data_IF_677864693775
#
_entry.id   IF_677864693775
#
_cell.length_a   1.000
_cell.length_b   1.000
_cell.length_c   1.000
_cell.angle_alpha   90.00
_cell.angle_beta   90.00
_cell.angle_gamma   90.00
#
_symmetry.space_group_name_H-M   'P 1'
#
loop_
_entity.id
_entity.type
_entity.pdbx_description
1 polymer ?
#
# COMPACT_ATOMS: atom_id res chain seq x y z
N UNK A 1 4.69 -9.13 -23.67
CA UNK A 1 4.48 -10.04 -22.17
C UNK A 1 3.07 -10.09 -22.25
N UNK A 2 2.73 -11.34 -22.62
CA UNK A 2 1.03 -12.46 -22.48
C UNK A 2 0.24 -12.28 -20.79
N UNK A 3 1.31 -12.28 -19.72
CA UNK A 3 0.74 -12.51 -18.54
C UNK A 3 1.58 -11.23 -17.76
N UNK A 4 0.69 -10.43 -17.13
CA UNK A 4 1.83 -9.22 -16.38
C UNK A 4 0.57 -9.17 -14.99
N UNK A 5 1.50 -8.86 -14.02
CA UNK A 5 0.72 -8.32 -12.73
C UNK A 5 1.45 -7.11 -11.93
N UNK A 6 0.81 -6.80 -11.35
CA UNK A 6 1.28 -5.44 -10.35
C UNK A 6 1.57 -6.04 -9.11
N UNK A 7 2.89 -5.54 -8.82
CA UNK A 7 2.92 -5.58 -7.01
C UNK A 7 3.25 -4.52 -6.50
N UNK A 8 2.53 -4.12 -5.03
CA UNK A 8 3.04 -2.40 -4.56
C UNK A 8 3.08 -2.84 -3.13
N UNK A 9 4.51 -3.53 -2.86
CA UNK A 9 5.31 -3.49 -1.84
C UNK A 9 5.26 -2.42 -0.87
N UNK A 10 5.04 -2.17 0.60
CA UNK A 10 5.35 -1.40 1.14
C UNK A 10 6.15 -1.33 2.26
N UNK A 11 7.53 -0.30 2.58
CA UNK A 11 8.83 -0.16 3.32
C UNK A 11 8.70 0.74 4.49
N UNK A 12 9.00 0.63 5.29
CA UNK A 12 8.61 1.08 6.66
C UNK A 12 10.20 1.79 6.83
N UNK A 13 10.55 3.04 5.33
CA UNK A 13 11.85 3.72 5.12
C UNK A 13 11.20 4.73 4.08
N UNK A 14 11.51 5.88 4.30
CA UNK A 14 11.15 7.05 3.96
C UNK A 14 12.16 8.01 3.94
N UNK A 15 12.98 7.95 4.31
CA UNK A 15 13.90 9.10 4.66
C UNK A 15 15.35 8.74 4.23
N UNK A 16 15.65 7.63 4.16
CA UNK A 16 17.12 7.28 3.94
C UNK A 16 17.33 6.70 2.63
N UNK A 17 17.43 7.29 1.32
CA UNK A 17 17.85 7.36 -0.10
C UNK A 17 18.34 6.41 -0.28
N UNK A 18 19.95 6.12 -0.04
CA UNK A 18 20.78 5.32 -0.21
C UNK A 18 19.99 3.46 0.25
N UNK A 19 19.43 3.76 0.88
CA UNK A 19 18.39 2.17 1.58
C UNK A 19 17.09 1.83 0.16
N UNK A 20 16.56 2.98 -0.42
CA UNK A 20 15.82 3.14 -1.45
C UNK A 20 16.20 3.00 -2.63
N UNK A 21 17.31 3.49 -2.81
CA UNK A 21 18.52 2.92 -4.03
C UNK A 21 18.54 1.36 -4.04
N UNK A 22 19.23 1.01 -3.09
CA UNK A 22 19.70 -0.56 -2.94
C UNK A 22 18.57 -1.55 -3.38
N UNK A 23 17.44 -1.28 -2.64
CA UNK A 23 15.80 -1.87 -2.70
C UNK A 23 15.67 -1.74 -4.76
N UNK A 24 15.57 -0.59 -5.04
CA UNK A 24 15.27 -0.46 -6.44
C UNK A 24 16.21 -1.51 -7.40
N UNK A 25 17.62 -1.19 -6.95
CA UNK A 25 18.48 -2.05 -7.76
C UNK A 25 18.60 -3.36 -8.05
N UNK A 26 17.71 -3.95 -6.85
CA UNK A 26 17.78 -5.29 -6.55
C UNK A 26 16.12 -5.60 -7.80
N UNK A 27 15.37 -4.81 -7.88
CA UNK A 27 14.07 -5.29 -8.68
C UNK A 27 14.33 -5.22 -10.01
N UNK A 28 15.30 -4.07 -10.37
CA UNK A 28 15.51 -3.67 -11.33
C UNK A 28 17.26 -4.85 -12.06
N UNK A 29 17.11 -5.37 -11.34
CA UNK A 29 18.30 -6.89 -11.80
C UNK A 29 17.76 -7.74 -12.10
N UNK A 30 16.19 -8.39 -11.85
CA UNK A 30 14.98 -9.29 -12.35
C UNK A 30 15.14 -8.56 -13.52
N UNK A 31 15.07 -9.84 -14.89
CA UNK A 31 14.80 -9.53 -16.10
C UNK A 31 13.13 -9.39 -15.96
N UNK A 32 12.33 -9.01 -16.76
CA UNK A 32 10.89 -8.89 -17.24
C UNK A 32 10.26 -8.31 -15.76
N UNK A 33 10.20 -7.49 -14.72
CA UNK A 33 9.90 -6.57 -13.83
C UNK A 33 10.67 -5.21 -13.89
N UNK A 34 9.81 -4.28 -14.05
CA UNK A 34 9.97 -2.67 -13.82
C UNK A 34 9.22 -2.25 -12.82
N UNK A 35 10.26 -1.22 -12.24
CA UNK A 35 9.81 -0.18 -11.52
C UNK A 35 8.85 1.25 -11.94
N UNK A 36 7.77 1.00 -11.51
CA UNK A 36 6.97 2.22 -12.63
C UNK A 36 7.11 3.36 -11.09
N UNK A 37 6.73 3.20 -10.52
CA UNK A 37 6.47 4.25 -9.88
C UNK A 37 7.57 4.07 -8.06
N UNK A 38 8.10 4.97 -7.31
CA UNK A 38 8.40 4.93 -6.00
C UNK A 38 8.31 6.00 -5.22
N UNK A 39 6.44 6.10 -4.58
CA UNK A 39 6.62 7.14 -3.85
C UNK A 39 7.06 7.16 -2.13
N UNK A 40 7.58 7.97 -2.25
CA UNK A 40 8.26 8.42 -0.69
C UNK A 40 7.70 9.36 0.18
N UNK A 41 7.45 9.05 1.24
CA UNK A 41 6.42 9.74 2.37
C UNK A 41 7.47 9.93 3.77
N UNK A 42 8.33 10.87 3.97
CA UNK A 42 8.93 11.12 4.79
C UNK A 42 8.08 11.55 6.29
N UNK A 43 6.73 12.32 6.20
CA UNK A 43 5.91 12.12 7.08
C UNK A 43 6.01 10.93 8.29
N UNK A 44 5.62 10.09 7.16
CA UNK A 44 5.03 8.73 7.57
C UNK A 44 6.13 7.61 7.41
N UNK A 45 7.19 8.53 7.57
CA UNK A 45 8.49 7.15 7.60
C UNK A 45 8.08 5.77 6.52
N UNK A 46 7.58 5.93 5.39
CA UNK A 46 7.16 5.01 4.19
C UNK A 46 7.46 5.29 2.96
N UNK A 47 7.65 4.38 2.44
CA UNK A 47 7.93 4.19 0.65
C UNK A 47 6.78 3.54 0.30
N UNK A 48 6.06 3.32 -0.96
CA UNK A 48 5.54 2.69 -1.31
C UNK A 48 6.01 2.32 -2.95
N UNK A 49 6.39 1.22 -3.54
CA UNK A 49 7.21 0.91 -4.59
C UNK A 49 5.81 0.13 -5.70
N UNK A 50 5.80 0.42 -6.83
CA UNK A 50 4.85 -0.11 -7.82
C UNK A 50 5.53 -0.61 -8.72
N UNK A 51 5.27 -2.07 -8.94
CA UNK A 51 6.58 -2.92 -9.82
C UNK A 51 5.43 -3.34 -10.83
N UNK A 52 5.37 -3.95 -12.03
CA UNK A 52 5.13 -4.21 -12.79
C UNK A 52 5.71 -5.58 -13.57
N UNK A 53 5.30 -6.73 -13.82
CA UNK A 53 6.07 -7.56 -14.58
C UNK A 53 5.48 -9.17 -14.95
N UNK A 54 5.99 -9.65 -15.30
CA UNK A 54 5.51 -11.44 -15.10
C UNK A 54 5.76 -12.10 -14.25
N UNK A 55 4.64 -13.14 -13.58
CA UNK A 55 4.50 -13.31 -12.67
C UNK A 55 5.28 -14.46 -11.69
N UNK A 56 6.37 -15.15 -12.47
CA UNK A 56 7.51 -15.93 -12.37
C UNK A 56 8.91 -14.93 -12.29
N UNK A 57 8.93 -13.36 -12.55
CA UNK A 57 10.16 -12.80 -12.36
C UNK A 57 10.04 -12.01 -11.09
N UNK A 58 8.41 -11.37 -11.21
CA UNK A 58 7.76 -10.60 -9.88
C UNK A 58 8.27 -11.62 -8.98
N UNK A 59 7.89 -12.74 -8.94
CA UNK A 59 8.10 -13.80 -7.38
C UNK A 59 9.47 -13.86 -7.12
N UNK A 60 10.61 -14.08 -7.80
CA UNK A 60 12.14 -14.07 -7.82
C UNK A 60 12.48 -12.00 -7.17
N UNK A 61 11.97 -10.99 -7.92
CA UNK A 61 12.07 -9.36 -7.71
C UNK A 61 12.21 -9.50 -6.25
N UNK A 62 10.52 -9.83 -5.78
CA UNK A 62 9.89 -9.47 -4.82
C UNK A 62 10.89 -10.27 -3.26
N UNK A 63 10.92 -11.88 -3.65
CA UNK A 63 11.73 -12.31 -2.78
C UNK A 63 13.15 -11.51 -2.37
N UNK A 64 14.22 -10.62 -3.22
CA UNK A 64 15.39 -10.57 -2.86
C UNK A 64 15.10 -8.46 -2.71
N UNK A 65 14.04 -8.72 -3.29
CA UNK A 65 14.06 -6.94 -2.25
C UNK A 65 13.32 -7.25 -0.31
N UNK A 66 12.71 -8.12 -0.45
CA UNK A 66 11.95 -8.64 1.13
C UNK A 66 13.72 -8.96 1.87
N UNK A 67 14.32 -9.20 1.12
CA UNK A 67 15.92 -9.76 1.68
C UNK A 67 16.95 -8.54 2.01
N UNK A 68 16.72 -8.14 0.98
CA UNK A 68 17.68 -6.75 0.91
C UNK A 68 16.70 -5.75 1.93
N UNK A 69 15.71 -5.79 1.87
CA UNK A 69 15.31 -4.66 3.05
C UNK A 69 15.10 -5.33 4.29
N UNK A 70 15.40 -7.05 4.87
CA UNK A 70 15.77 -7.40 5.81
C UNK A 70 16.98 -7.17 6.35
N UNK A 71 18.14 -7.24 5.71
CA UNK A 71 18.91 -6.50 5.60
C UNK A 71 19.81 -4.97 6.19
N UNK A 72 18.84 -4.27 5.60
CA UNK A 72 19.13 -2.47 5.48
C UNK A 72 18.36 -2.01 6.52
N UNK A 73 17.09 -2.50 6.91
CA UNK A 73 15.74 -1.57 7.96
C UNK A 73 15.90 -2.30 8.91
N UNK A 74 15.91 -1.43 10.13
CA UNK A 74 15.94 -1.62 11.53
C UNK A 74 14.77 -1.49 12.80
N UNK A 75 13.77 -2.03 12.49
CA UNK A 75 12.27 -1.48 12.78
C UNK A 75 13.16 -1.48 14.34
N UNK A 76 13.59 -1.52 15.18
CA UNK A 76 13.96 -0.99 16.69
C UNK A 76 14.26 0.45 16.54
N UNK A 77 14.62 1.29 15.73
CA UNK A 77 15.39 2.32 15.44
C UNK A 77 14.48 3.03 14.49
N UNK A 78 13.32 2.67 14.03
CA UNK A 78 12.49 3.08 12.70
C UNK A 78 10.86 3.53 13.68
N UNK A 79 10.93 5.32 14.02
CA UNK A 79 9.37 5.95 14.11
C UNK A 79 9.28 6.57 12.72
N UNK A 80 7.33 6.37 12.86
CA UNK A 80 6.77 6.62 11.67
C UNK A 80 5.22 6.32 11.63
N UNK A 81 4.26 7.37 12.00
CA UNK A 81 3.00 7.76 11.97
C UNK A 81 2.39 6.41 11.33
N UNK A 82 2.56 5.93 10.15
CA UNK A 82 1.31 5.05 9.52
C UNK A 82 1.70 3.63 10.30
N UNK A 83 0.37 3.03 10.24
CA UNK A 83 0.52 1.33 11.00
C UNK A 83 1.72 0.67 10.29
N UNK A 84 2.38 -0.09 10.83
CA UNK A 84 3.14 -1.21 10.36
C UNK A 84 3.45 -2.20 11.54
N UNK A 85 3.96 -3.28 10.87
CA UNK A 85 4.06 -5.03 11.32
C UNK A 85 5.50 -5.31 10.85
N UNK A 86 6.27 -4.33 9.89
CA UNK A 86 7.14 -5.03 9.22
C UNK A 86 8.19 -4.29 8.10
N UNK A 87 9.68 -4.60 8.64
CA UNK A 87 10.46 -3.27 7.49
C UNK A 87 9.69 -3.42 5.68
N UNK A 88 10.09 -4.79 5.60
CA UNK A 88 8.65 -4.75 4.27
C UNK A 88 7.20 -5.25 5.02
N UNK A 89 6.26 -4.15 5.07
CA UNK A 89 5.19 -3.91 5.91
C UNK A 89 3.75 -5.01 5.05
N UNK A 90 3.57 -4.85 3.99
CA UNK A 90 2.69 -5.49 2.73
C UNK A 90 3.31 -5.71 1.63
N UNK A 91 2.97 -6.45 1.00
CA UNK A 91 3.02 -7.07 -0.22
C UNK A 91 2.12 -7.78 -1.21
N UNK A 92 1.35 -6.80 -1.93
CA UNK A 92 0.30 -6.85 -2.61
C UNK A 92 0.56 -7.91 -4.19
N UNK A 93 -0.15 -8.86 -4.65
CA UNK A 93 -0.47 -9.01 -5.83
C UNK A 93 -1.65 -8.89 -6.55
N UNK A 94 -1.15 -8.03 -7.93
CA UNK A 94 -2.75 -7.77 -8.60
C UNK A 94 -2.33 -8.18 -9.89
N UNK A 95 -3.97 -8.74 -10.16
CA UNK A 95 -4.05 -9.01 -11.49
C UNK A 95 -4.00 -7.89 -12.79
N UNK A 96 -3.31 -8.00 -13.92
CA UNK A 96 -3.38 -7.03 -14.29
C UNK A 96 -3.80 -7.43 -16.00
N UNK A 97 -2.97 -8.36 -16.62
CA UNK A 97 -3.66 -8.87 -17.51
C UNK A 97 -3.07 -10.44 -17.67
N UNK A 98 -4.09 -11.36 -18.39
CA UNK A 98 -4.02 -12.85 -18.54
C UNK A 98 -3.43 -13.37 -17.33
N UNK A 99 -3.73 -13.20 -16.17
CA UNK A 99 -3.55 -13.56 -14.84
C UNK A 99 -4.34 -13.61 -14.01
N UNK A 100 -4.89 -14.66 -13.65
CA UNK A 100 -6.12 -14.71 -12.47
C UNK A 100 -5.78 -14.36 -11.40
N UNK A 101 -6.97 -13.81 -10.38
CA UNK A 101 -7.14 -12.93 -9.17
C UNK A 101 -6.57 -14.89 -7.85
N UNK A 102 -6.87 -15.86 -8.34
CA UNK A 102 -6.14 -17.26 -7.81
C UNK A 102 -4.90 -17.53 -8.06
N UNK A 103 -4.06 -17.35 -9.28
CA UNK A 103 -3.29 -17.89 -9.62
C UNK A 103 -2.31 -16.19 -8.69
N UNK A 104 -2.60 -14.95 -8.93
CA UNK A 104 -1.69 -14.06 -7.67
C UNK A 104 -2.02 -14.74 -6.17
N UNK A 105 -3.65 -14.98 -5.84
CA UNK A 105 -3.08 -15.74 -4.29
C UNK A 105 -2.04 -17.06 -4.27
N UNK A 106 -2.34 -18.17 -5.19
CA UNK A 106 -1.04 -19.10 -4.84
C UNK A 106 0.25 -18.04 -5.51
N UNK A 107 0.48 -17.51 -6.05
CA UNK A 107 2.01 -16.95 -6.20
C UNK A 107 2.40 -15.80 -4.70
N UNK A 108 1.63 -15.41 -4.03
CA UNK A 108 1.17 -14.79 -2.75
C UNK A 108 1.32 -15.46 -1.56
N UNK A 109 1.34 -16.95 -1.68
CA UNK A 109 1.20 -18.17 -0.32
C UNK A 109 3.00 -18.60 -1.16
N UNK A 110 3.20 -18.87 -2.26
CA UNK A 110 4.25 -19.85 -2.58
C UNK A 110 5.60 -18.42 -2.44
N UNK A 111 5.88 -17.27 -2.28
CA UNK A 111 6.22 -16.20 -2.12
C UNK A 111 6.35 -16.25 -0.67
N UNK A 112 5.05 -15.92 0.28
CA UNK A 112 4.96 -16.49 1.91
C UNK A 112 5.88 -17.43 2.39
N UNK A 113 5.43 -18.15 1.68
CA UNK A 113 5.99 -19.68 2.18
C UNK A 113 7.79 -19.80 2.34
N UNK A 114 8.10 -19.17 0.89
CA UNK A 114 9.69 -18.81 0.46
C UNK A 114 9.99 -17.69 1.81
N UNK A 115 9.87 -16.85 2.15
CA UNK A 115 9.87 -16.05 2.65
C UNK A 115 10.31 -16.06 4.47
N UNK A 116 8.92 -16.90 5.07
CA UNK A 116 9.06 -17.54 5.68
C UNK A 116 9.90 -18.76 6.47
N UNK A 117 10.29 -19.56 5.08
CA UNK A 117 11.35 -20.79 5.36
C UNK A 117 12.91 -20.29 5.31
N UNK A 118 13.46 -18.95 4.45
CA UNK A 118 14.84 -18.81 3.98
C UNK A 118 15.03 -17.72 4.66
N UNK A 119 13.65 -16.72 4.94
CA UNK A 119 14.13 -15.34 5.47
C UNK A 119 13.79 -15.52 7.42
N UNK A 120 12.94 -16.52 7.62
CA UNK A 120 13.01 -16.46 9.08
C UNK A 120 11.82 -15.21 9.43
N UNK A 121 11.19 -14.72 8.81
CA UNK A 121 9.98 -13.87 8.89
C UNK A 121 8.84 -14.43 8.89
N UNK A 122 7.94 -14.17 9.76
CA UNK A 122 6.76 -14.90 9.73
C UNK A 122 5.68 -13.89 8.84
N UNK A 123 4.43 -14.58 8.11
CA UNK A 123 4.34 -14.09 6.88
C UNK A 123 2.79 -14.37 7.71
N UNK A 124 1.81 -13.42 7.21
CA UNK A 124 0.27 -13.14 7.10
C UNK A 124 0.23 -13.14 6.10
N UNK A 125 -0.87 -14.32 5.52
CA UNK A 125 -1.83 -14.41 4.39
C UNK A 125 -2.75 -13.29 3.98
N UNK A 126 -3.30 -12.33 3.31
CA UNK A 126 -4.22 -11.38 3.33
C UNK A 126 -5.27 -10.97 2.34
N UNK A 127 -6.45 -10.81 2.53
CA UNK A 127 -7.23 -10.29 0.80
C UNK A 127 -7.72 -11.65 0.31
N UNK A 128 -7.29 -11.92 -0.82
CA UNK A 128 -7.75 -13.03 -1.09
C UNK A 128 -6.89 -14.22 -1.19
N UNK A 129 -5.67 -13.78 -0.48
CA UNK A 129 -4.47 -15.31 -0.26
C UNK A 129 -5.18 -15.25 1.13
N UNK A 130 -5.99 -15.20 2.22
CA UNK A 130 -6.06 -15.46 3.60
C UNK A 130 -6.66 -16.49 3.64
N UNK A 131 -5.84 -17.15 4.49
CA UNK A 131 -6.14 -18.88 5.22
C UNK A 131 -7.11 -18.80 6.24
N UNK A 132 -6.96 -17.70 7.16
CA UNK A 132 -7.76 -17.03 8.31
C UNK A 132 -8.83 -16.11 7.95
N UNK A 133 -10.02 -15.76 8.08
CA UNK A 133 -11.30 -15.15 7.22
C UNK A 133 -10.82 -13.74 8.06
N UNK A 134 -10.70 -13.89 9.44
CA UNK A 134 -10.24 -12.97 10.16
C UNK A 134 -8.66 -11.93 9.62
N UNK A 135 -8.11 -12.89 8.73
CA UNK A 135 -6.65 -12.08 8.68
C UNK A 135 -6.90 -11.46 7.39
N UNK A 136 -8.03 -11.31 7.03
CA UNK A 136 -8.41 -10.87 5.56
C UNK A 136 -7.91 -9.39 5.64
N UNK A 137 -8.74 -8.66 6.32
CA UNK A 137 -8.63 -7.39 6.80
C UNK A 137 -7.14 -7.08 7.04
N UNK A 138 -6.16 -6.27 6.30
CA UNK A 138 -4.87 -5.87 6.55
C UNK A 138 -4.54 -4.68 7.97
N UNK A 139 -5.93 -3.91 8.47
CA UNK A 139 -5.74 -3.01 9.32
C UNK A 139 -6.24 -4.20 10.65
N UNK A 140 -6.69 -5.47 10.37
CA UNK A 140 -7.02 -6.17 11.82
C UNK A 140 -5.46 -6.36 12.02
N UNK A 141 -4.70 -7.07 10.86
CA UNK A 141 -3.27 -7.47 10.88
C UNK A 141 -2.48 -6.29 11.49
N UNK A 142 -2.35 -5.05 11.35
CA UNK A 142 -1.80 -4.21 11.83
C UNK A 142 -2.02 -3.54 13.08
N UNK A 143 -2.85 -3.96 13.48
CA UNK A 143 -3.77 -3.46 14.79
C UNK A 143 -3.01 -3.19 15.82
N UNK A 144 -2.55 -2.81 16.85
CA UNK A 144 -1.63 -2.06 17.57
C UNK A 144 0.17 -2.74 17.34
N UNK A 145 -0.06 -2.61 15.72
CA UNK A 145 1.74 -2.40 15.29
C UNK A 145 2.35 -4.05 15.53
N UNK A 146 3.68 -3.62 15.57
CA UNK A 146 4.53 -4.80 15.99
C UNK A 146 4.25 -5.30 17.77
N UNK A 147 3.95 -4.36 18.59
CA UNK A 147 3.67 -5.15 19.86
C UNK A 147 2.48 -5.85 19.75
N UNK A 148 1.30 -5.07 19.72
CA UNK A 148 0.01 -6.01 18.98
C UNK A 148 0.00 -7.48 18.66
N UNK A 149 0.48 -6.96 17.31
CA UNK A 149 0.82 -8.32 16.75
C UNK A 149 1.10 -9.44 17.62
N UNK A 150 2.61 -9.41 18.25
CA UNK A 150 2.89 -10.57 19.15
C UNK A 150 2.39 -11.13 19.61
N UNK A 151 2.17 -9.85 21.05
CA UNK A 151 0.69 -10.16 21.77
C UNK A 151 -0.32 -11.30 21.28
N UNK A 152 -0.87 -11.06 20.22
CA UNK A 152 -1.70 -12.13 19.51
C UNK A 152 -1.58 -13.15 18.98
N UNK A 153 -0.03 -13.39 18.68
CA UNK A 153 0.66 -14.27 18.21
C UNK A 153 1.29 -15.30 19.42
N UNK A 154 1.07 -14.78 20.40
CA UNK A 154 1.74 -15.53 21.86
C UNK A 154 0.54 -15.80 22.70
N UNK A 155 -0.55 -15.73 22.37
CA UNK A 155 -1.96 -15.74 23.30
C UNK A 155 -3.08 -16.12 22.14
N UNK A 156 -3.02 -15.91 20.80
CA UNK A 156 -4.08 -16.55 19.82
C UNK A 156 -4.06 -17.39 19.23
N UNK A 157 -4.81 -18.73 19.10
CA UNK A 157 -4.04 -19.60 18.28
C UNK A 157 -4.62 -19.32 16.62
N UNK A 158 -5.30 -18.74 16.16
CA UNK A 158 -6.09 -17.98 15.36
C UNK A 158 -4.50 -16.81 14.30
N UNK A 159 -4.34 -16.39 15.78
CA UNK A 159 -3.01 -15.73 15.06
C UNK A 159 -1.36 -16.25 15.16
N UNK A 160 -1.62 -17.39 14.95
CA UNK A 160 -0.15 -18.37 14.19
C UNK A 160 0.06 -17.79 12.75
N UNK A 161 1.23 -17.24 12.44
CA UNK A 161 1.57 -17.18 10.94
C UNK A 161 1.51 -18.25 10.18
N UNK A 162 1.13 -17.86 8.60
CA UNK A 162 0.79 -19.02 7.75
C UNK A 162 1.59 -19.45 7.35
N UNK A 163 3.28 -18.64 7.65
CA UNK A 163 4.30 -19.18 7.28
C UNK A 163 5.99 -18.70 7.95
N UNK A 164 6.75 -19.32 8.43
CA UNK A 164 7.90 -18.88 9.06
C UNK A 164 7.28 -18.80 10.51
N UNK A 165 8.90 -18.72 11.46
CA UNK A 165 8.46 -19.06 12.70
C UNK A 165 7.34 -18.10 13.55
N UNK A 166 6.77 -18.35 14.75
CA UNK A 166 5.94 -18.06 15.24
C UNK A 166 6.28 -17.02 16.34
N UNK A 167 7.44 -16.18 15.44
CA UNK A 167 7.77 -14.86 16.47
C UNK A 167 8.38 -13.85 15.35
N UNK A 168 8.12 -12.75 15.49
CA UNK A 168 8.85 -11.28 14.78
C UNK A 168 9.77 -11.57 14.95
N UNK A 169 10.71 -11.28 13.55
CA UNK A 169 12.05 -11.31 12.91
C UNK A 169 12.39 -10.00 14.12
N UNK A 170 13.48 -9.91 15.01
CA UNK A 170 13.91 -8.93 15.54
C UNK A 170 14.08 -7.38 14.68
N UNK A 171 14.64 -7.30 13.94
CA UNK A 171 14.65 -5.91 13.23
C UNK A 171 13.82 -6.29 11.89
N UNK A 172 13.22 -7.04 11.16
CA UNK A 172 12.52 -7.15 10.37
C UNK A 172 10.53 -7.16 10.39
N UNK A 173 10.25 -7.26 11.97
CA UNK A 173 8.78 -7.91 12.00
C UNK A 173 8.64 -8.62 11.22
N UNK A 174 7.29 -8.64 11.34
CA UNK A 174 6.77 -9.55 10.30
C UNK A 174 6.11 -9.04 8.71
N UNK A 175 5.68 -9.93 8.14
CA UNK A 175 5.05 -9.64 6.62
C UNK A 175 3.99 -9.83 6.20
N UNK A 176 2.79 -8.85 5.61
CA UNK A 176 1.27 -9.25 5.06
C UNK A 176 1.67 -9.71 3.62
N UNK A 177 1.14 -10.79 3.29
CA UNK A 177 1.21 -11.18 1.54
C UNK A 177 0.38 -11.31 1.18
N UNK A 178 -0.18 -11.07 0.03
CA UNK A 178 -1.59 -11.24 -0.41
C UNK A 178 -1.84 -10.77 -2.01
N UNK A 179 -3.10 -11.31 -2.24
CA UNK A 179 -4.07 -10.67 -3.63
C UNK A 179 -4.89 -10.25 -3.48
N UNK A 180 -4.85 -8.90 -4.04
CA UNK A 180 -6.47 -8.33 -3.91
C UNK A 180 -6.54 -7.70 -5.27
N UNK A 181 -7.52 -7.07 -5.35
CA UNK A 181 -7.89 -6.00 -6.62
C UNK A 181 -7.43 -5.08 -6.41
N UNK A 182 -7.33 -3.97 -6.96
CA UNK A 182 -6.40 -2.92 -7.93
C UNK A 182 -6.98 -1.89 -6.58
N UNK A 183 -6.34 -0.95 -5.84
CA UNK A 183 -6.92 -0.16 -5.15
C UNK A 183 -6.31 1.62 -5.42
N UNK A 184 -7.14 2.78 -5.06
CA UNK A 184 -6.23 3.65 -5.43
C UNK A 184 -6.28 4.22 -4.09
N UNK A 185 -5.08 4.46 -3.80
CA UNK A 185 -4.68 5.14 -2.57
C UNK A 185 -4.45 6.86 -2.75
N UNK A 186 -5.90 7.79 -2.11
CA UNK A 186 -5.79 9.21 -2.78
C UNK A 186 -5.90 9.87 -1.51
N UNK A 187 -5.34 10.63 -0.78
CA UNK A 187 -4.72 11.67 0.14
C UNK A 187 -5.80 13.32 -0.04
N UNK A 188 -6.64 14.15 0.48
CA UNK A 188 -6.76 15.05 0.07
C UNK A 188 -6.28 15.80 2.16
N UNK A 189 -5.82 16.88 1.41
CA UNK A 189 -4.79 17.97 2.30
C UNK A 189 -6.26 19.16 2.86
N UNK A 190 -6.31 19.11 4.51
CA UNK A 190 -7.09 20.00 4.87
C UNK A 190 -6.09 21.41 5.42
N UNK A 191 -6.52 22.93 4.55
CA UNK A 191 -5.89 23.60 5.68
C UNK A 191 -6.08 24.29 7.43
N UNK A 192 -5.49 22.85 7.80
CA UNK A 192 -5.94 23.24 9.01
C UNK A 192 -4.47 22.13 10.09
N UNK A 193 -4.42 22.59 11.25
CA UNK A 193 -3.35 21.54 11.78
C UNK A 193 -4.29 20.62 13.13
N UNK A 194 -5.49 20.72 12.87
CA UNK A 194 -6.47 20.32 14.10
C UNK A 194 -7.08 18.62 13.37
N UNK A 195 -6.12 17.62 13.63
CA UNK A 195 -6.06 16.23 13.66
C UNK A 195 -8.01 15.97 14.09
N UNK A 196 -8.51 16.42 14.93
CA UNK A 196 -9.58 16.00 15.17
C UNK A 196 -10.98 16.18 14.23
N UNK A 197 -10.30 17.39 12.84
CA UNK A 197 -11.22 17.77 11.71
C UNK A 197 -11.07 17.05 10.70
N UNK A 198 -9.74 16.59 10.56
CA UNK A 198 -9.56 15.64 9.60
C UNK A 198 -10.22 14.11 9.89
N UNK A 199 -9.94 13.83 11.32
CA UNK A 199 -10.62 12.15 11.73
C UNK A 199 -11.95 12.04 11.76
N UNK A 200 -12.76 13.51 11.67
CA UNK A 200 -14.02 13.30 11.92
C UNK A 200 -14.67 13.06 10.57
N UNK A 201 -14.09 13.88 9.08
CA UNK A 201 -14.13 13.80 8.31
C UNK A 201 -14.21 12.12 7.65
N UNK A 202 -12.97 11.31 8.12
CA UNK A 202 -12.91 10.48 7.67
C UNK A 202 -13.57 9.17 8.40
N UNK A 203 -13.83 9.19 9.56
CA UNK A 203 -15.11 8.76 10.00
C UNK A 203 -16.28 8.61 9.50
N UNK A 204 -16.90 9.75 8.99
CA UNK A 204 -18.24 10.05 8.15
C UNK A 204 -17.70 9.44 7.02
N UNK A 205 -16.52 9.54 6.29
CA UNK A 205 -17.05 9.19 4.86
C UNK A 205 -16.54 8.08 4.20
N UNK A 206 -16.18 6.93 5.02
CA UNK A 206 -15.37 5.36 5.28
C UNK A 206 -16.79 4.57 5.21
N UNK A 207 -16.55 3.78 4.74
CA UNK A 207 -17.52 2.66 4.34
C UNK A 207 -18.34 1.86 6.30
N UNK A 208 -16.96 1.95 6.67
CA UNK A 208 -17.39 1.51 7.92
C UNK A 208 -17.91 2.20 9.04
N UNK A 209 -17.96 3.77 9.18
CA UNK A 209 -18.57 4.62 9.45
C UNK A 209 -20.12 4.74 8.83
N UNK A 210 -20.32 4.24 8.45
CA UNK A 210 -22.03 4.35 7.10
C UNK A 210 -21.61 5.37 5.74
N UNK A 211 -20.38 5.53 5.58
CA UNK A 211 -20.53 6.36 4.57
C UNK A 211 -20.52 5.80 2.96
N UNK A 212 -18.90 6.47 2.00
CA UNK A 212 -19.07 5.78 0.85
C UNK A 212 -18.66 4.28 0.76
N UNK A 213 -19.17 3.70 0.03
CA UNK A 213 -19.22 1.90 -0.07
C UNK A 213 -17.90 1.78 -0.79
N UNK A 214 -16.99 0.72 -0.91
CA UNK A 214 -15.33 0.61 -0.76
C UNK A 214 -14.54 1.78 -0.52
N UNK A 215 -14.51 2.39 0.62
CA UNK A 215 -13.60 3.65 1.00
C UNK A 215 -13.43 3.34 2.08
N UNK A 216 -11.68 3.17 2.40
CA UNK A 216 -11.31 3.36 3.48
C UNK A 216 -10.12 4.76 3.83
N UNK A 217 -10.95 5.28 5.04
CA UNK A 217 -10.34 6.30 5.54
C UNK A 217 -9.95 7.01 6.58
N UNK A 218 -9.05 7.34 6.45
CA UNK A 218 -7.98 7.88 8.14
C UNK A 218 -7.61 9.24 8.37
N UNK A 219 -7.83 9.86 9.34
CA UNK A 219 -7.05 11.11 9.73
C UNK A 219 -5.81 11.29 10.19
N UNK A 220 -4.92 12.19 9.13
CA UNK A 220 -3.46 11.80 9.39
C UNK A 220 -3.17 13.24 9.44
N UNK A 221 -1.55 13.33 10.57
CA UNK A 221 -1.10 14.86 10.55
C UNK A 221 -0.13 14.94 9.18
N UNK A 222 0.54 15.97 8.53
CA UNK A 222 1.77 16.30 7.67
C UNK A 222 2.31 17.30 8.72
N UNK A 223 3.35 16.70 9.53
CA UNK A 223 4.51 17.54 10.69
C UNK A 223 5.15 18.10 9.90
N UNK A 224 5.57 17.82 8.70
CA UNK A 224 6.31 18.32 7.51
C UNK A 224 6.28 20.12 7.24
N UNK A 225 4.43 19.76 6.75
CA UNK A 225 3.46 21.09 6.25
C UNK A 225 2.70 21.86 7.48
N UNK A 226 2.83 21.45 8.63
CA UNK A 226 1.91 21.90 10.00
C UNK A 226 -0.02 21.76 9.31
N UNK A 227 0.33 20.85 8.67
CA UNK A 227 -1.17 20.24 8.30
C UNK A 227 -1.57 18.87 8.13
N UNK A 228 -3.12 19.12 8.38
CA UNK A 228 -3.48 17.59 8.01
C UNK A 228 -4.45 17.12 7.32
N UNK A 229 -4.16 15.77 6.78
CA UNK A 229 -4.84 15.14 5.67
C UNK A 229 -6.15 14.01 6.00
N UNK A 230 -6.79 13.79 4.92
CA UNK A 230 -7.96 12.72 4.96
C UNK A 230 -6.75 11.70 4.09
N UNK A 231 -5.98 10.82 4.68
CA UNK A 231 -5.80 9.52 3.62
C UNK A 231 -7.02 8.48 3.27
N UNK A 232 -7.05 8.29 1.96
CA UNK A 232 -7.85 7.44 1.73
C UNK A 232 -7.49 6.13 0.78
N UNK A 233 -8.17 5.17 0.78
CA UNK A 233 -7.84 3.89 0.24
C UNK A 233 -9.72 3.41 -0.54
N UNK A 234 -9.36 3.36 -1.55
CA UNK A 234 -11.10 3.16 -2.49
C UNK A 234 -10.56 1.28 -3.02
N UNK A 235 -11.23 1.06 -1.96
CA UNK A 235 -10.78 -0.34 -2.58
C UNK A 235 -11.53 -1.44 -3.84
N UNK A 236 -12.44 -0.76 -4.08
CA UNK A 236 -13.16 -0.55 -5.43
C UNK A 236 -13.53 0.70 -6.34
N UNK A 237 -12.92 1.62 -6.92
CA UNK A 237 -12.80 2.10 -7.63
C UNK A 237 -14.10 3.07 -8.80
N UNK A 238 -14.91 1.33 -8.88
CA UNK A 238 -15.88 1.49 -9.68
C UNK A 238 -16.93 1.59 -9.15
N UNK A 239 -17.31 1.29 -7.35
CA UNK A 239 -17.93 1.81 -6.83
C UNK A 239 -18.23 2.78 -6.43
N UNK A 240 -16.75 3.36 -5.61
CA UNK A 240 -16.92 4.86 -5.05
C UNK A 240 -15.20 5.57 -6.16
N UNK A 241 -15.89 6.46 -6.91
CA UNK A 241 -15.05 7.23 -7.76
C UNK A 241 -14.10 8.28 -7.12
N UNK A 242 -13.23 8.65 -7.70
CA UNK A 242 -12.04 9.72 -6.71
C UNK A 242 -13.07 10.83 -6.94
N UNK A 243 -14.05 11.09 -7.52
CA UNK A 243 -14.43 12.28 -7.74
C UNK A 243 -16.14 11.98 -6.58
N UNK A 244 -16.62 11.26 -6.20
CA UNK A 244 -16.58 10.83 -5.21
C UNK A 244 -16.13 10.96 -3.90
N UNK A 245 -15.24 10.56 -3.67
CA UNK A 245 -14.01 10.51 -2.59
C UNK A 245 -14.40 11.96 -2.33
N UNK A 246 -13.58 12.82 -3.26
CA UNK A 246 -13.32 14.14 -3.11
C UNK A 246 -14.21 15.29 -2.57
N UNK A 247 -15.54 14.82 -3.86
CA UNK A 247 -16.66 15.81 -2.82
C UNK A 247 -17.31 15.49 -2.07
N UNK A 248 -16.98 14.17 -0.89
CA UNK A 248 -17.49 13.52 0.19
C UNK A 248 -16.84 14.88 0.96
N UNK A 249 -15.24 14.17 1.02
CA UNK A 249 -14.33 15.38 1.75
C UNK A 249 -14.81 16.79 1.72
N UNK A 250 -15.10 17.22 0.62
CA UNK A 250 -15.36 18.44 0.37
C UNK A 250 -16.65 19.16 1.40
N UNK A 251 -17.74 18.01 1.31
CA UNK A 251 -18.84 18.92 1.50
C UNK A 251 -18.88 18.62 3.13
N UNK A 252 -17.81 17.70 3.79
CA UNK A 252 -17.85 17.24 5.09
C UNK A 252 -16.88 18.56 5.71
N UNK A 253 -15.60 18.95 4.88
CA UNK A 253 -15.07 20.34 5.02
C UNK A 253 -15.38 21.83 5.55
N UNK A 254 -15.96 21.50 4.07
CA UNK A 254 -17.23 23.09 4.40
C UNK A 254 -18.27 22.78 5.58
N UNK A 255 -18.81 21.80 6.11
CA UNK A 255 -19.51 21.86 7.32
C UNK A 255 -19.09 21.86 8.26
N UNK A 256 -17.52 21.83 8.66
CA UNK A 256 -16.35 21.96 9.64
C UNK A 256 -15.91 23.59 9.42
N UNK A 257 -15.69 24.33 8.58
CA UNK A 257 -15.38 25.44 7.93
C UNK A 257 -13.81 25.45 8.04
N UNK A 258 -13.37 24.51 6.83
CA UNK A 258 -12.27 24.27 6.93
C UNK A 258 -12.22 24.17 5.36
N UNK A 259 -10.97 24.77 4.76
CA UNK A 259 -10.69 24.13 3.20
C UNK A 259 -10.05 23.76 2.54
N UNK A 260 -9.95 22.77 1.84
CA UNK A 260 -9.23 21.87 1.42
C UNK A 260 -7.95 22.77 0.31
N UNK A 261 -6.86 22.26 0.88
CA UNK A 261 -5.41 22.93 0.05
C UNK A 261 -5.14 22.40 -1.01
N UNK A 262 -5.11 21.17 -1.17
CA UNK A 262 -4.57 20.20 -2.40
C UNK A 262 -5.36 18.42 -2.09
N UNK A 263 -4.97 18.05 -3.03
CA UNK A 263 -4.93 16.39 -2.68
C UNK A 263 -3.99 16.07 -3.48
N UNK A 264 -3.78 14.71 -3.52
CA UNK A 264 -2.76 14.20 -3.72
C UNK A 264 -3.07 12.33 -4.09
N UNK A 265 -2.44 12.27 -4.98
CA UNK A 265 -2.43 10.18 -5.52
C UNK A 265 -1.46 9.73 -4.89
N UNK A 266 -1.28 8.66 -4.19
CA UNK A 266 -0.11 7.66 -3.82
C UNK A 266 -0.01 6.57 -5.05
N UNK A 267 0.80 6.44 -5.74
CA UNK A 267 1.28 5.39 -6.66
C UNK A 267 0.82 5.92 -7.82
N UNK A 268 0.00 4.76 -8.84
CA UNK A 268 -0.36 5.15 -9.85
C UNK A 268 -2.08 4.51 -9.91
N UNK A 269 -3.03 5.28 -10.56
CA UNK A 269 -3.91 4.78 -11.25
C UNK A 269 -4.01 4.16 -12.33
N UNK A 270 -5.67 3.11 -12.52
CA UNK A 270 -5.79 2.48 -13.94
C UNK A 270 -6.82 3.90 -14.97
N UNK A 271 -6.29 3.28 -15.90
CA UNK A 271 -6.44 4.77 -17.23
C UNK A 271 -8.19 4.46 -17.03
N UNK A 272 -8.98 3.41 -16.34
CA UNK A 272 -10.25 3.46 -16.55
C UNK A 272 -11.06 4.54 -15.43
N UNK A 273 -10.16 4.77 -14.57
CA UNK A 273 -10.24 5.63 -12.79
C UNK A 273 -9.67 7.44 -13.48
N UNK A 274 -8.91 7.45 -14.85
CA UNK A 274 -8.62 8.50 -15.27
C UNK A 274 -9.31 9.33 -16.65
N UNK A 275 -9.29 10.42 -16.39
CA UNK A 275 -9.40 11.29 -17.67
C UNK A 275 -8.86 12.67 -17.73
N UNK A 276 -9.17 13.21 -18.93
CA UNK A 276 -8.20 14.46 -18.67
C UNK A 276 -8.52 15.58 -17.62
N UNK A 277 -9.91 15.86 -17.17
CA UNK A 277 -10.60 17.03 -16.71
C UNK A 277 -10.02 16.42 -15.09
N UNK A 278 -9.97 15.45 -14.63
CA UNK A 278 -9.61 14.29 -13.41
C UNK A 278 -8.64 15.68 -12.27
N UNK A 279 -7.49 15.71 -12.83
CA UNK A 279 -6.49 16.43 -12.33
C UNK A 279 -7.14 18.29 -11.91
N UNK A 280 -7.76 18.48 -12.31
CA UNK A 280 -8.43 20.50 -12.28
C UNK A 280 -9.60 19.89 -10.89
N UNK A 281 -10.40 18.75 -11.66
CA UNK A 281 -11.25 18.26 -10.47
C UNK A 281 -11.48 18.09 -9.15
N UNK A 282 -10.22 17.31 -8.72
CA UNK A 282 -9.81 16.74 -7.39
C UNK A 282 -9.14 17.87 -6.66
N UNK A 283 -8.37 19.05 -7.30
CA UNK A 283 -7.37 19.38 -6.98
C UNK A 283 -5.95 19.00 -6.75
N UNK A 284 -5.64 18.01 -7.93
CA UNK A 284 -4.49 16.71 -7.62
C UNK A 284 -2.81 17.75 -7.44
N UNK A 285 -2.53 18.38 -6.51
CA UNK A 285 -0.89 18.04 -7.00
C UNK A 285 0.21 17.67 -7.46
N UNK A 286 0.55 18.29 -8.96
CA UNK A 286 1.98 17.65 -9.34
C UNK A 286 1.29 16.49 -10.40
N UNK A 287 0.46 16.61 -10.36
CA UNK A 287 0.18 15.65 -11.64
C UNK A 287 1.02 15.24 -12.68
N UNK A 288 0.67 14.30 -13.00
CA UNK A 288 1.70 13.99 -14.57
C UNK A 288 0.68 12.70 -14.77
N UNK A 289 0.42 12.80 -16.50
CA UNK A 289 0.05 11.53 -17.10
C UNK A 289 0.63 10.27 -17.27
N UNK A 290 2.26 10.28 -16.73
CA UNK A 290 2.82 8.71 -15.72
C UNK A 290 2.40 8.38 -14.53
N UNK A 291 1.12 9.00 -13.85
CA UNK A 291 0.32 8.33 -12.85
C UNK A 291 -0.48 7.24 -13.78
N UNK A 292 -0.60 7.07 -14.43
CA UNK A 292 -1.78 6.20 -15.09
C UNK A 292 -0.72 4.95 -15.53
N UNK A 293 -1.36 4.03 -15.00
CA UNK A 293 -0.57 2.12 -14.70
C UNK A 293 -0.29 2.34 -16.19
N UNK A 294 -1.72 2.03 -17.68
CA UNK A 294 -1.51 1.80 -18.95
C UNK A 294 0.11 2.67 -19.06
N UNK A 295 0.29 3.99 -19.16
CA UNK A 295 0.92 4.71 -19.75
C UNK A 295 2.36 4.25 -19.16
N UNK A 296 2.72 4.32 -17.81
CA UNK A 296 4.07 3.64 -16.84
C UNK A 296 4.53 2.69 -17.50
N UNK A 297 3.32 1.83 -17.61
CA UNK A 297 3.52 0.34 -18.21
C UNK A 297 3.86 0.47 -19.48
N UNK A 298 3.55 1.48 -20.67
CA UNK A 298 4.12 1.66 -21.81
C UNK A 298 4.98 2.11 -22.40
N UNK A 299 5.72 3.38 -21.53
CA UNK A 299 6.97 3.55 -21.37
C UNK A 299 8.03 2.37 -21.15
N UNK A 300 7.90 0.69 -20.68
CA UNK A 300 8.51 -0.29 -20.39
C UNK A 300 8.37 -1.61 -21.61
N UNK A 301 7.42 -1.01 -22.49
CA UNK A 301 7.37 -1.83 -23.34
C UNK A 301 6.27 -3.10 -22.73
N UNK A 302 5.61 -3.11 -21.25
CA UNK A 302 5.15 -4.11 -21.37
C UNK A 302 3.72 -3.98 -21.63
N UNK A 303 3.29 -3.10 -22.45
CA UNK A 303 1.90 -3.29 -23.10
C UNK A 303 2.15 -3.19 -24.47
N UNK A 304 2.40 -4.04 -25.63
CA UNK A 304 2.02 -4.06 -27.12
C UNK A 304 1.23 -2.99 -26.95
N UNK A 305 1.19 -1.64 -27.39
CA UNK A 305 0.01 -0.47 -28.14
C UNK A 305 -0.84 -0.92 -29.29
#
# INVERSE_FOLDING_TARGET
>A
MDRLVECVPNVSEGLDKAVLALLTERIQSVPNVDLLDLHMDPDHHRSVFTLAGEPEAMATALFQFIQEAQHRIDLRRHQGQHPRIGAVDVVPWIPLRGVTMEECAENAKDLGRRVGQELGIPVFLYEQAALVPLRARLDIIRRGGLSGLQKRMDQEADWKPDFGPNVLHPTAGGVAIGARFFLIAFNVVLKSQDIQVARRIADTIRSSGGGLPALKAMGVPLASKGLVQVSMNLMNFRETSLRAAFQAVERESHRLGVKIQESEIVGLIPQEAWDADLAADLQLKNWNPEGVLEVACGKYHLFPL
#
